data_IF_283845812247
#
_entry.id   IF_283845812247
#
_cell.length_a   1.000
_cell.length_b   1.000
_cell.length_c   1.000
_cell.angle_alpha   90.00
_cell.angle_beta   90.00
_cell.angle_gamma   90.00
#
_symmetry.space_group_name_H-M   'P 1'
#
loop_
_entity.id
_entity.type
_entity.pdbx_description
1 polymer ?
#
# COMPACT_ATOMS: atom_id res chain seq x y z
N UNK A 1 -16.79 22.48 13.78
CA UNK A 1 -16.12 21.94 12.15
C UNK A 1 -15.16 21.25 12.80
N UNK A 2 -16.18 20.06 13.22
CA UNK A 2 -15.83 18.28 13.69
C UNK A 2 -16.54 17.64 12.64
N UNK A 3 -16.75 17.77 11.52
CA UNK A 3 -17.73 16.88 10.52
C UNK A 3 -16.86 16.11 9.09
N UNK A 4 -15.45 16.76 9.19
CA UNK A 4 -14.64 16.82 7.59
C UNK A 4 -13.96 15.61 7.67
N UNK A 5 -13.44 14.64 8.69
CA UNK A 5 -12.64 13.43 8.95
C UNK A 5 -13.21 12.34 8.52
N UNK A 6 -12.28 11.79 7.31
CA UNK A 6 -12.76 10.37 6.13
C UNK A 6 -12.56 9.88 7.96
N UNK A 7 -13.94 9.09 8.38
CA UNK A 7 -14.49 8.11 9.35
C UNK A 7 -13.79 6.87 8.20
N UNK A 8 -12.52 6.59 7.80
CA UNK A 8 -12.18 5.41 7.86
C UNK A 8 -12.51 4.61 9.30
N UNK A 9 -13.12 3.76 9.77
CA UNK A 9 -13.68 3.15 10.82
C UNK A 9 -12.44 3.32 11.78
N UNK A 10 -11.95 3.04 13.04
CA UNK A 10 -10.81 2.48 13.84
C UNK A 10 -11.12 1.10 13.40
N UNK A 11 -9.83 0.60 13.30
CA UNK A 11 -10.16 -0.90 13.33
C UNK A 11 -10.20 -1.12 14.74
N UNK A 12 -11.75 -1.27 15.06
CA UNK A 12 -12.10 -2.22 15.89
C UNK A 12 -12.21 -3.29 16.25
N UNK A 13 -11.94 -4.06 16.72
CA UNK A 13 -11.44 -5.28 16.86
C UNK A 13 -12.98 -6.32 15.91
N UNK A 14 -12.79 -6.79 14.93
CA UNK A 14 -14.02 -7.25 13.80
C UNK A 14 -13.79 -8.63 14.84
N UNK A 15 -14.95 -8.74 14.32
CA UNK A 15 -14.83 -10.82 15.31
C UNK A 15 -14.06 -11.27 14.01
N UNK A 16 -12.84 -11.95 14.78
CA UNK A 16 -12.16 -13.00 13.93
C UNK A 16 -12.90 -13.78 13.10
N UNK A 17 -12.44 -13.46 12.32
CA UNK A 17 -13.25 -14.75 11.01
C UNK A 17 -12.12 -16.21 12.19
N UNK A 18 -13.12 -17.01 12.67
CA UNK A 18 -12.54 -18.37 13.24
C UNK A 18 -10.98 -18.39 13.02
N UNK A 19 -10.50 -18.50 14.01
CA UNK A 19 -9.08 -18.75 14.45
C UNK A 19 -7.97 -19.88 13.03
N UNK A 20 -8.20 -19.62 12.31
CA UNK A 20 -7.19 -20.10 11.55
C UNK A 20 -5.73 -19.97 12.59
N UNK A 21 -5.27 -21.34 12.32
CA UNK A 21 -3.69 -21.71 13.21
C UNK A 21 -2.98 -20.11 13.10
N UNK A 22 -2.84 -19.18 13.66
CA UNK A 22 -2.11 -17.57 13.90
C UNK A 22 -0.68 -18.67 14.90
N UNK A 23 0.32 -18.71 14.34
CA UNK A 23 1.85 -18.60 14.91
C UNK A 23 1.51 -18.21 16.70
N UNK A 24 2.10 -19.37 17.78
CA UNK A 24 2.05 -18.37 18.68
C UNK A 24 2.34 -17.43 19.53
N UNK A 25 1.65 -16.92 20.00
CA UNK A 25 2.06 -14.69 20.25
C UNK A 25 3.37 -15.05 21.11
N UNK A 26 4.59 -14.53 20.94
CA UNK A 26 5.49 -14.77 21.75
C UNK A 26 5.55 -13.36 22.43
N UNK A 27 6.24 -13.70 23.57
CA UNK A 27 6.20 -13.26 24.60
C UNK A 27 7.66 -12.16 25.05
N UNK A 28 7.66 -11.10 26.14
CA UNK A 28 9.00 -10.37 26.17
C UNK A 28 9.83 -10.89 26.10
N UNK A 29 10.61 -11.93 26.51
CA UNK A 29 11.81 -12.64 26.60
C UNK A 29 12.29 -13.34 25.03
N UNK A 30 10.82 -13.83 24.46
CA UNK A 30 11.37 -14.83 23.12
C UNK A 30 11.62 -13.67 22.42
N UNK A 31 10.86 -12.27 22.49
CA UNK A 31 11.41 -10.70 21.69
C UNK A 31 13.14 -10.36 22.20
N UNK A 32 13.03 -10.85 23.60
CA UNK A 32 14.70 -10.20 23.87
C UNK A 32 15.27 -11.22 23.01
N UNK A 33 15.30 -12.62 23.43
CA UNK A 33 15.99 -13.70 22.71
C UNK A 33 16.21 -13.65 21.00
N UNK A 34 15.23 -12.84 20.80
CA UNK A 34 15.24 -12.83 18.93
C UNK A 34 16.01 -11.26 18.97
N UNK A 35 16.02 -10.49 20.08
CA UNK A 35 16.80 -8.92 19.38
C UNK A 35 18.25 -9.32 19.83
N UNK A 36 18.84 -10.99 20.20
CA UNK A 36 20.37 -10.93 20.93
C UNK A 36 20.23 -11.35 20.04
N UNK A 37 19.92 -12.38 19.19
CA UNK A 37 19.98 -13.05 17.55
C UNK A 37 20.85 -12.16 16.67
N UNK A 38 19.69 -11.40 16.44
CA UNK A 38 20.43 -10.15 15.33
C UNK A 38 21.28 -9.32 15.70
N UNK A 39 21.49 -8.91 17.08
CA UNK A 39 22.77 -8.19 17.59
C UNK A 39 24.31 -9.29 17.07
N UNK A 40 23.87 -10.37 17.28
CA UNK A 40 25.00 -11.10 16.91
C UNK A 40 25.52 -11.34 15.53
N UNK A 41 23.91 -11.38 14.86
CA UNK A 41 24.39 -11.93 13.17
C UNK A 41 24.64 -9.84 12.69
N UNK A 42 24.78 -9.06 13.30
CA UNK A 42 24.76 -7.72 12.91
C UNK A 42 26.28 -7.41 12.13
N UNK A 43 27.12 -7.65 12.85
CA UNK A 43 28.76 -7.60 12.45
C UNK A 43 28.75 -7.97 11.10
N UNK A 44 28.01 -9.50 10.77
CA UNK A 44 28.58 -9.91 9.71
C UNK A 44 27.40 -9.30 8.88
N UNK A 45 26.11 -8.99 8.45
CA UNK A 45 25.27 -8.14 7.90
C UNK A 45 26.16 -7.13 7.21
N UNK A 46 26.77 -6.41 7.95
CA UNK A 46 27.40 -4.97 8.33
C UNK A 46 28.66 -4.95 7.23
N UNK A 47 29.12 -6.18 7.62
CA UNK A 47 30.86 -6.48 6.47
C UNK A 47 30.56 -6.34 5.63
N UNK A 48 29.51 -6.70 4.90
CA UNK A 48 28.76 -7.25 3.39
C UNK A 48 28.55 -5.93 2.78
N UNK A 49 29.57 -5.78 1.34
CA UNK A 49 29.04 -4.57 0.74
C UNK A 49 27.48 -4.17 0.45
N UNK A 50 27.09 -3.00 0.12
CA UNK A 50 25.33 -2.72 -0.13
C UNK A 50 25.43 -3.48 -1.49
N UNK A 51 26.22 -3.08 -2.81
CA UNK A 51 25.87 -4.07 -3.80
C UNK A 51 25.58 -5.71 -3.38
N UNK A 52 26.63 -6.10 -2.85
CA UNK A 52 26.38 -7.60 -2.32
C UNK A 52 25.47 -7.95 -1.75
N UNK A 53 24.69 -7.20 -0.78
CA UNK A 53 23.39 -7.33 -0.15
C UNK A 53 22.20 -7.44 -1.01
N UNK A 54 22.14 -6.40 -2.33
CA UNK A 54 21.36 -6.29 -3.08
C UNK A 54 21.28 -7.31 -4.18
N UNK A 55 22.07 -7.73 -4.69
CA UNK A 55 22.72 -9.04 -5.29
C UNK A 55 22.26 -10.65 -4.42
N UNK A 56 22.45 -10.77 -3.25
CA UNK A 56 21.69 -11.48 -2.49
C UNK A 56 20.46 -11.59 -1.88
N UNK A 57 19.65 -10.25 -1.86
CA UNK A 57 18.15 -10.09 -1.85
C UNK A 57 17.51 -10.41 -3.01
N UNK A 58 18.08 -9.52 -4.16
CA UNK A 58 17.81 -9.76 -5.80
C UNK A 58 17.51 -11.02 -5.51
N UNK A 59 18.32 -12.56 -5.26
CA UNK A 59 17.87 -13.72 -5.53
C UNK A 59 16.28 -14.09 -5.27
N UNK A 60 16.22 -13.74 -4.08
CA UNK A 60 15.18 -13.85 -3.25
C UNK A 60 13.39 -13.59 -4.15
N UNK A 61 14.05 -12.01 -4.84
CA UNK A 61 13.00 -11.08 -5.35
C UNK A 61 12.23 -11.91 -6.42
N UNK A 62 13.62 -12.71 -7.35
CA UNK A 62 13.99 -13.34 -8.64
C UNK A 62 12.72 -14.50 -8.43
N UNK A 63 12.72 -15.11 -7.02
CA UNK A 63 12.49 -16.61 -6.89
C UNK A 63 10.83 -16.33 -6.88
N UNK A 64 10.51 -15.45 -6.08
CA UNK A 64 9.02 -14.67 -6.09
C UNK A 64 8.16 -13.99 -7.43
N UNK A 65 9.45 -13.38 -8.24
CA UNK A 65 8.87 -13.28 -9.25
C UNK A 65 8.78 -14.26 -10.70
N UNK A 66 9.13 -15.47 -10.33
CA UNK A 66 9.01 -16.44 -11.35
C UNK A 66 7.65 -17.02 -10.92
N UNK A 67 6.64 -17.16 -11.98
CA UNK A 67 5.35 -17.85 -11.98
C UNK A 67 5.50 -19.21 -11.45
N UNK A 68 6.80 -20.22 -11.51
CA UNK A 68 6.65 -21.29 -11.66
C UNK A 68 7.46 -21.50 -10.57
N UNK A 69 8.05 -20.58 -9.73
CA UNK A 69 8.60 -21.01 -8.45
C UNK A 69 7.87 -21.46 -7.76
N UNK A 70 7.99 -22.82 -6.29
CA UNK A 70 7.24 -23.10 -5.95
C UNK A 70 7.12 -22.40 -4.63
N UNK A 71 7.57 -21.03 -4.25
CA UNK A 71 7.86 -19.80 -3.33
C UNK A 71 6.99 -18.69 -3.90
N UNK A 72 6.90 -18.74 -5.20
CA UNK A 72 5.52 -17.42 -5.88
C UNK A 72 4.33 -18.10 -5.51
N UNK A 73 4.00 -19.96 -5.76
CA UNK A 73 2.92 -20.26 -5.31
C UNK A 73 2.67 -20.70 -3.93
N UNK A 74 3.72 -20.78 -3.40
CA UNK A 74 3.70 -20.80 -1.37
C UNK A 74 3.61 -18.92 -1.40
N UNK A 75 3.68 -17.64 -2.03
CA UNK A 75 3.16 -16.41 -1.26
C UNK A 75 1.48 -16.21 -1.61
N UNK A 76 1.07 -17.12 -2.86
CA UNK A 76 -0.50 -17.29 -3.34
C UNK A 76 -1.21 -18.16 -2.33
N UNK A 77 -0.95 -19.17 -1.36
CA UNK A 77 -1.53 -20.01 -0.81
C UNK A 77 -1.41 -19.33 0.52
N UNK A 78 -0.05 -18.92 1.12
CA UNK A 78 -0.35 -18.09 2.53
C UNK A 78 -0.93 -17.23 2.37
N UNK A 79 -1.36 -16.18 1.26
CA UNK A 79 -2.19 -14.72 1.16
C UNK A 79 -3.78 -15.51 0.74
N UNK A 80 -4.01 -16.35 0.31
CA UNK A 80 -5.42 -16.87 -0.02
C UNK A 80 -5.62 -17.33 1.45
N UNK A 81 -4.77 -17.51 1.99
CA UNK A 81 -5.80 -18.52 3.71
C UNK A 81 -5.41 -17.46 4.73
N UNK A 82 -5.35 -16.30 4.09
CA UNK A 82 -4.98 -15.28 5.51
C UNK A 82 -5.88 -13.87 5.58
N UNK A 83 -6.07 -13.79 3.77
CA UNK A 83 -6.72 -12.55 3.44
C UNK A 83 -7.85 -12.72 3.40
N UNK A 84 -8.39 -13.68 2.86
CA UNK A 84 -9.69 -13.83 2.74
C UNK A 84 -10.02 -13.41 0.59
N UNK A 85 -8.99 -13.22 0.17
CA UNK A 85 -8.82 -12.75 -1.40
C UNK A 85 -9.38 -14.01 -2.09
N UNK A 86 -10.15 -14.15 -3.31
CA UNK A 86 -10.44 -15.11 -4.58
C UNK A 86 -8.37 -15.63 -4.67
N UNK A 87 -8.20 -16.87 -5.01
CA UNK A 87 -7.00 -17.36 -5.65
C UNK A 87 -6.33 -16.23 -6.76
N UNK A 88 -7.36 -16.03 -7.75
CA UNK A 88 -7.52 -15.31 -9.02
C UNK A 88 -7.07 -14.29 -8.87
N UNK A 89 -7.79 -13.54 -7.67
CA UNK A 89 -7.49 -12.35 -7.53
C UNK A 89 -6.12 -12.01 -6.93
N UNK A 90 -5.60 -12.79 -5.93
CA UNK A 90 -4.12 -13.09 -5.20
C UNK A 90 -3.24 -13.14 -6.96
N UNK A 91 -3.38 -14.06 -7.50
CA UNK A 91 -2.58 -14.33 -8.53
C UNK A 91 -2.31 -13.38 -9.18
N UNK A 92 -3.61 -12.51 -10.07
CA UNK A 92 -3.74 -11.29 -10.38
C UNK A 92 -2.86 -10.17 -10.47
N UNK A 93 -3.32 -9.95 -8.96
CA UNK A 93 -2.53 -9.00 -7.93
C UNK A 93 -0.88 -8.85 -8.26
N UNK A 94 -0.44 -10.23 -7.79
CA UNK A 94 0.72 -10.25 -7.35
C UNK A 94 1.74 -10.11 -9.33
N UNK A 95 0.77 -10.73 -10.00
CA UNK A 95 1.45 -10.70 -11.57
C UNK A 95 1.62 -9.51 -11.63
N UNK A 96 0.23 -8.24 -11.39
CA UNK A 96 0.88 -6.85 -11.99
C UNK A 96 2.07 -6.37 -11.16
N UNK A 97 1.91 -6.64 -9.63
CA UNK A 97 2.27 -6.16 -8.93
C UNK A 97 3.97 -5.95 -8.50
N UNK A 98 4.60 -7.09 -9.21
CA UNK A 98 5.65 -7.80 -9.47
C UNK A 98 6.66 -7.50 -10.54
N UNK A 99 5.84 -7.30 -11.54
CA UNK A 99 6.21 -7.05 -12.94
C UNK A 99 7.68 -6.59 -13.13
N UNK A 100 7.58 -5.41 -12.08
CA UNK A 100 9.34 -4.59 -12.60
C UNK A 100 10.07 -4.91 -10.57
N UNK A 101 9.96 -6.34 -10.38
CA UNK A 101 10.52 -6.12 -9.02
C UNK A 101 11.25 -7.14 -8.95
N UNK A 102 12.17 -7.51 -10.06
CA UNK A 102 13.74 -8.28 -10.34
C UNK A 102 14.71 -7.50 -9.64
N UNK A 103 15.67 -8.70 -9.54
CA UNK A 103 16.91 -8.42 -8.88
C UNK A 103 17.71 -7.09 -9.39
N UNK A 104 17.44 -6.56 -10.86
CA UNK A 104 17.94 -5.88 -11.30
C UNK A 104 17.14 -4.51 -10.85
N UNK A 105 16.51 -4.23 -11.26
CA UNK A 105 15.61 -3.51 -9.98
C UNK A 105 15.61 -2.75 -9.00
N UNK A 106 15.86 -3.92 -7.81
CA UNK A 106 16.30 -3.90 -6.88
C UNK A 106 18.22 -3.30 -6.69
N UNK A 107 18.77 -4.01 -7.57
CA UNK A 107 19.74 -2.89 -7.14
C UNK A 107 20.20 -1.94 -7.93
N UNK A 108 19.42 -1.62 -9.00
CA UNK A 108 19.23 -0.31 -9.68
C UNK A 108 18.79 0.80 -8.06
N UNK A 109 17.67 0.40 -7.72
CA UNK A 109 16.85 1.50 -6.49
C UNK A 109 18.84 1.64 -5.61
N UNK A 110 19.00 0.27 -4.83
CA UNK A 110 20.28 0.69 -4.20
C UNK A 110 21.27 1.68 -4.56
N UNK A 111 22.00 1.51 -6.13
CA UNK A 111 22.40 2.12 -6.46
C UNK A 111 22.29 3.52 -6.32
N UNK A 112 21.14 3.85 -6.54
CA UNK A 112 20.94 5.14 -6.73
C UNK A 112 20.66 5.91 -5.88
N UNK A 113 20.02 5.28 -4.59
CA UNK A 113 20.10 5.56 -3.40
C UNK A 113 21.23 5.74 -2.51
N UNK A 114 21.81 4.96 -2.32
CA UNK A 114 23.19 4.78 -1.73
C UNK A 114 24.22 5.63 -1.99
N UNK A 115 24.47 5.18 -3.62
CA UNK A 115 25.75 6.27 -3.85
C UNK A 115 25.74 7.42 -3.77
N UNK A 116 24.22 7.95 -4.08
CA UNK A 116 24.31 9.52 -3.88
C UNK A 116 24.52 9.98 -1.95
N UNK A 117 23.97 9.09 -1.38
CA UNK A 117 24.19 9.18 0.13
C UNK A 117 25.70 8.96 0.62
N UNK A 118 26.70 7.93 0.27
CA UNK A 118 27.86 7.77 0.13
C UNK A 118 28.53 9.07 0.30
N UNK A 119 28.37 9.76 -1.57
CA UNK A 119 28.90 11.01 -1.84
C UNK A 119 28.81 12.03 -0.83
N UNK A 120 27.98 12.35 -0.43
CA UNK A 120 27.55 13.16 0.66
C UNK A 120 27.57 13.22 2.08
N UNK A 121 28.02 11.93 2.39
CA UNK A 121 28.88 11.49 3.88
C UNK A 121 30.11 11.36 3.93
N UNK A 122 30.87 10.95 2.48
CA UNK A 122 32.19 10.66 2.59
C UNK A 122 32.60 9.27 3.11
N UNK A 123 31.50 8.29 3.53
CA UNK A 123 32.14 7.33 4.34
C UNK A 123 31.26 6.01 3.77
N UNK A 124 30.95 4.77 4.47
CA UNK A 124 30.64 3.82 4.42
C UNK A 124 29.17 3.69 4.46
N UNK A 125 28.29 3.83 4.19
CA UNK A 125 26.79 3.70 4.16
C UNK A 125 26.15 2.86 5.30
N UNK A 126 26.25 3.03 6.35
CA UNK A 126 25.50 1.84 7.37
C UNK A 126 24.52 2.15 7.87
N UNK A 127 23.33 1.43 7.56
CA UNK A 127 21.66 1.32 8.83
C UNK A 127 22.31 1.21 10.30
N UNK A 128 21.14 1.19 11.09
CA UNK A 128 20.77 1.36 12.51
C UNK A 128 21.46 -0.12 12.61
N UNK A 129 22.09 -0.48 14.35
CA UNK A 129 22.32 -1.70 14.84
C UNK A 129 21.21 -2.48 14.63
N UNK A 130 20.08 -2.58 14.53
CA UNK A 130 18.66 -3.10 14.03
C UNK A 130 17.50 -2.15 14.00
N UNK A 131 16.90 -2.64 13.21
CA UNK A 131 15.55 -2.17 13.01
C UNK A 131 14.30 -2.89 13.06
N UNK A 132 13.03 -2.58 13.97
CA UNK A 132 11.94 -3.19 14.46
C UNK A 132 11.06 -2.36 13.03
N UNK A 133 10.48 -3.41 12.60
CA UNK A 133 9.34 -3.43 11.35
C UNK A 133 8.50 -3.96 11.48
N UNK A 134 6.89 -2.96 12.07
CA UNK A 134 5.45 -3.17 12.16
C UNK A 134 4.82 -3.34 10.86
N UNK A 135 4.33 -4.51 10.69
CA UNK A 135 3.96 -4.45 9.00
C UNK A 135 2.46 -4.60 9.80
N UNK A 136 1.97 -3.70 8.34
CA UNK A 136 0.20 -3.88 8.74
C UNK A 136 -0.32 -3.87 6.74
N UNK A 137 -1.45 -4.02 7.44
CA UNK A 137 -2.61 -4.58 6.11
C UNK A 137 -2.63 -6.29 5.63
N UNK A 138 -3.41 -6.21 4.46
CA UNK A 138 -3.51 -7.93 3.94
C UNK A 138 -3.22 -8.01 2.55
N UNK A 139 -2.44 -7.02 2.19
CA UNK A 139 -1.13 -6.80 0.71
C UNK A 139 -0.14 -7.53 1.11
N UNK A 140 0.39 -8.14 0.20
CA UNK A 140 1.63 -9.00 0.49
C UNK A 140 2.74 -8.27 0.38
N UNK A 141 2.93 -7.32 -0.66
CA UNK A 141 3.88 -6.55 -1.06
C UNK A 141 4.48 -5.56 -0.70
N UNK A 142 3.47 -4.65 -0.03
CA UNK A 142 4.74 -3.84 1.38
C UNK A 142 5.03 -4.50 2.41
N UNK A 143 4.32 -5.58 2.83
CA UNK A 143 5.00 -6.46 4.11
C UNK A 143 6.32 -7.15 3.47
N UNK A 144 6.47 -7.62 2.27
CA UNK A 144 7.59 -8.07 1.91
C UNK A 144 8.69 -7.24 1.84
N UNK A 145 8.58 -6.03 0.96
CA UNK A 145 9.01 -4.61 0.78
C UNK A 145 10.11 -4.21 1.82
N UNK A 146 8.82 -3.90 2.93
CA UNK A 146 9.30 -3.17 4.38
C UNK A 146 10.39 -4.52 5.13
N UNK A 147 10.19 -5.98 5.16
CA UNK A 147 11.07 -6.65 5.65
C UNK A 147 12.27 -6.71 5.02
N UNK A 148 12.60 -6.55 3.91
CA UNK A 148 13.87 -7.02 3.04
C UNK A 148 14.60 -4.92 3.45
N UNK A 149 14.02 -4.30 3.16
CA UNK A 149 14.41 -2.81 3.11
C UNK A 149 15.89 -2.68 3.97
N UNK A 150 15.42 -3.29 5.16
CA UNK A 150 16.54 -2.60 6.54
C UNK A 150 17.52 -3.43 6.47
N UNK A 151 18.03 -4.70 5.54
CA UNK A 151 19.12 -5.65 5.42
C UNK A 151 19.82 -4.93 4.28
N UNK A 152 19.67 -4.04 3.29
CA UNK A 152 19.79 -3.37 1.87
C UNK A 152 21.10 -2.75 2.88
N UNK A 153 20.31 -1.72 3.75
CA UNK A 153 21.41 -0.57 4.27
C UNK A 153 22.46 -1.91 5.78
N UNK A 154 22.19 -2.62 5.79
CA UNK A 154 23.35 -3.36 6.63
C UNK A 154 22.52 -3.86 8.10
N UNK A 155 21.07 -3.09 8.32
CA UNK A 155 20.39 -3.29 9.71
C UNK A 155 19.70 -4.48 9.63
N UNK A 156 20.01 -5.54 10.61
CA UNK A 156 19.18 -6.92 11.00
C UNK A 156 17.79 -5.97 11.36
N UNK A 157 16.95 -7.36 10.97
CA UNK A 157 14.99 -6.87 10.87
C UNK A 157 14.32 -7.89 12.06
N UNK A 158 13.86 -6.88 13.20
CA UNK A 158 12.89 -7.53 13.90
C UNK A 158 11.90 -7.09 13.52
N UNK A 159 10.61 -8.37 12.96
CA UNK A 159 9.92 -8.17 12.22
C UNK A 159 8.08 -8.23 13.06
N UNK A 160 7.44 -7.80 13.09
CA UNK A 160 6.17 -7.71 13.64
C UNK A 160 5.31 -8.10 12.58
N UNK A 161 4.67 -9.28 12.60
CA UNK A 161 3.48 -9.39 11.49
C UNK A 161 2.67 -8.61 11.12
N UNK A 162 1.55 -8.21 10.21
CA UNK A 162 0.45 -8.12 10.71
C UNK A 162 -0.58 -9.17 10.56
N UNK A 163 -1.87 -8.91 11.29
CA UNK A 163 -2.49 -10.25 12.10
C UNK A 163 -2.94 -10.61 10.68
N UNK A 164 -3.58 -9.71 9.11
CA UNK A 164 -4.10 -10.14 8.35
C UNK A 164 -2.93 -10.56 6.93
N UNK A 165 -1.94 -10.65 7.21
CA UNK A 165 -0.97 -10.99 6.39
C UNK A 165 0.29 -11.93 7.49
N UNK A 166 0.32 -12.58 8.32
CA UNK A 166 1.16 -13.35 9.04
C UNK A 166 2.01 -13.86 8.15
N UNK A 167 1.53 -14.05 7.07
CA UNK A 167 2.63 -15.75 6.07
C UNK A 167 3.70 -14.88 5.36
N UNK A 168 3.73 -13.50 4.78
CA UNK A 168 4.62 -12.68 3.59
C UNK A 168 6.49 -12.77 4.57
N UNK A 169 6.08 -12.24 6.39
CA UNK A 169 7.51 -12.28 6.89
C UNK A 169 8.26 -13.41 6.76
N UNK A 170 7.12 -14.94 7.21
CA UNK A 170 7.91 -15.93 7.09
C UNK A 170 8.04 -16.47 6.54
N UNK A 171 7.43 -16.70 5.00
CA UNK A 171 7.50 -17.00 3.42
C UNK A 171 9.26 -16.39 3.29
N UNK A 172 9.79 -15.18 3.79
CA UNK A 172 10.59 -14.70 3.47
C UNK A 172 11.72 -15.17 4.20
N UNK A 173 11.87 -15.99 5.01
CA UNK A 173 12.29 -16.25 5.87
C UNK A 173 13.01 -17.67 5.73
N UNK A 174 11.97 -18.16 5.40
CA UNK A 174 11.81 -19.91 5.03
C UNK A 174 12.57 -19.99 3.42
N UNK A 175 12.43 -19.04 2.37
CA UNK A 175 12.96 -18.67 1.33
C UNK A 175 14.64 -18.64 1.31
N UNK A 176 14.90 -17.47 1.99
CA UNK A 176 16.67 -17.76 2.82
C UNK A 176 17.05 -18.31 3.34
N UNK A 177 16.36 -19.23 4.06
CA UNK A 177 17.37 -20.87 4.66
C UNK A 177 17.10 -21.00 3.80
N UNK A 178 16.59 -21.48 2.63
CA UNK A 178 16.70 -22.24 1.69
C UNK A 178 17.83 -21.54 0.75
N UNK A 179 17.71 -20.30 -0.24
CA UNK A 179 18.79 -19.85 -0.79
C UNK A 179 20.13 -19.15 -0.35
N UNK A 180 19.82 -18.92 0.85
CA UNK A 180 20.83 -17.50 2.13
C UNK A 180 20.74 -17.83 2.95
N UNK A 181 20.68 -18.83 3.78
CA UNK A 181 20.96 -19.52 5.55
C UNK A 181 21.71 -18.23 6.39
N UNK A 182 22.81 -17.65 5.69
CA UNK A 182 23.13 -16.43 6.56
C UNK A 182 23.22 -15.06 6.59
N UNK A 183 21.92 -14.51 5.58
CA UNK A 183 21.14 -13.50 5.35
C UNK A 183 20.02 -14.16 6.21
N UNK A 184 19.15 -15.09 5.75
CA UNK A 184 18.11 -15.95 6.54
C UNK A 184 18.12 -15.25 8.39
N UNK A 185 19.45 -15.37 9.06
CA UNK A 185 19.47 -14.94 10.21
C UNK A 185 19.51 -13.65 10.67
N UNK A 186 19.38 -12.85 9.73
CA UNK A 186 19.49 -11.54 9.64
C UNK A 186 18.22 -10.78 10.17
N UNK A 187 17.08 -11.68 10.19
CA UNK A 187 15.34 -11.37 10.34
C UNK A 187 14.64 -12.22 11.12
N UNK A 188 14.10 -11.84 12.30
CA UNK A 188 13.68 -12.58 13.15
C UNK A 188 12.19 -12.32 13.00
N UNK A 189 11.29 -12.92 12.86
CA UNK A 189 9.86 -13.02 13.01
C UNK A 189 9.24 -12.83 14.35
N UNK A 190 8.51 -12.02 15.43
CA UNK A 190 7.93 -12.21 16.48
C UNK A 190 6.56 -11.84 16.49
N UNK A 191 5.33 -13.07 16.04
CA UNK A 191 3.95 -12.69 16.47
C UNK A 191 3.26 -11.93 18.03
N UNK A 192 3.18 -11.18 17.95
CA UNK A 192 2.54 -10.67 19.29
C UNK A 192 1.19 -9.67 19.04
N UNK A 193 0.34 -9.54 19.92
CA UNK A 193 -0.94 -8.87 19.88
C UNK A 193 -0.44 -7.51 20.19
N UNK A 194 -0.75 -6.60 19.35
CA UNK A 194 -0.50 -4.93 19.46
C UNK A 194 -1.41 -4.06 20.84
N UNK A 195 -1.94 -5.20 21.70
CA UNK A 195 -2.40 -4.79 23.35
C UNK A 195 -1.90 -5.39 24.13
N UNK A 196 -0.39 -5.84 23.80
CA UNK A 196 0.53 -6.59 24.99
C UNK A 196 1.36 -5.65 24.65
N UNK A 197 1.33 -4.34 25.95
CA UNK A 197 2.17 -3.31 26.43
C UNK A 197 3.61 -3.90 26.50
N UNK A 198 3.56 -5.08 27.61
CA UNK A 198 5.17 -5.42 27.40
C UNK A 198 6.23 -6.06 26.46
N UNK A 199 4.98 -6.55 25.38
CA UNK A 199 5.75 -6.80 24.06
C UNK A 199 6.27 -6.27 23.52
N UNK A 200 5.29 -4.75 23.30
CA UNK A 200 5.21 -3.64 22.41
C UNK A 200 6.46 -2.86 22.82
N UNK A 201 6.59 -2.64 24.22
CA UNK A 201 7.31 -1.81 24.63
C UNK A 201 9.41 -2.56 24.54
N UNK A 202 9.21 -3.82 24.93
CA UNK A 202 10.50 -4.83 24.25
C UNK A 202 11.12 -4.91 23.07
N UNK A 203 9.75 -4.69 22.36
CA UNK A 203 10.04 -4.75 21.09
C UNK A 203 10.39 -3.44 20.61
N UNK A 204 9.88 -2.39 20.95
CA UNK A 204 10.12 -0.87 20.24
C UNK A 204 11.42 -0.36 20.64
N UNK A 205 12.25 -1.31 21.59
CA UNK A 205 13.29 -0.47 22.21
C UNK A 205 14.79 -0.91 20.66
N UNK A 206 14.32 -1.14 19.73
CA UNK A 206 15.38 -0.79 18.54
C UNK A 206 15.63 0.61 18.13
N UNK A 207 17.24 0.87 17.75
CA UNK A 207 17.27 2.12 17.79
C UNK A 207 16.63 2.96 16.28
N UNK A 208 15.90 2.35 15.31
CA UNK A 208 15.02 2.07 14.13
C UNK A 208 13.25 1.01 14.36
N UNK A 209 12.94 2.14 14.45
CA UNK A 209 11.57 1.68 14.01
C UNK A 209 10.68 2.22 12.77
N UNK A 210 10.61 1.11 11.83
CA UNK A 210 9.64 1.41 10.72
C UNK A 210 8.44 0.79 10.96
N UNK A 211 7.05 2.01 10.83
CA UNK A 211 5.61 1.26 11.31
C UNK A 211 5.12 1.47 10.20
N UNK A 212 4.37 0.57 9.59
CA UNK A 212 2.51 0.69 8.57
C UNK A 212 1.58 0.33 9.94
N UNK A 213 0.79 1.19 9.30
CA UNK A 213 -0.79 1.60 10.30
C UNK A 213 -1.59 2.67 9.94
N UNK A 214 -2.95 2.47 11.05
CA UNK A 214 -3.36 4.14 11.15
C UNK A 214 -2.55 4.80 11.75
N UNK A 215 -3.09 5.95 11.54
CA UNK A 215 -2.51 7.03 12.20
C UNK A 215 -2.69 7.14 13.88
N UNK A 216 -4.01 6.58 14.29
CA UNK A 216 -3.64 6.13 15.52
C UNK A 216 -2.39 5.60 16.51
N UNK A 217 -2.21 4.01 15.04
CA UNK A 217 -1.37 3.24 15.32
C UNK A 217 -0.06 3.81 15.56
N UNK A 218 0.18 4.64 14.47
CA UNK A 218 2.07 5.51 14.41
C UNK A 218 1.93 6.56 15.43
N UNK A 219 0.92 7.26 16.01
CA UNK A 219 0.87 7.91 17.37
C UNK A 219 0.89 7.51 18.38
N UNK A 220 0.72 6.18 18.78
CA UNK A 220 0.42 4.87 20.15
C UNK A 220 1.88 4.72 19.95
N UNK A 221 2.65 4.08 18.69
CA UNK A 221 3.88 3.81 18.73
C UNK A 221 5.07 4.99 19.16
N UNK A 222 4.45 5.90 18.54
CA UNK A 222 5.68 7.37 18.61
C UNK A 222 6.03 7.85 20.15
N UNK A 223 4.53 7.72 20.96
CA UNK A 223 4.38 8.07 22.27
C UNK A 223 5.08 6.70 22.87
N UNK A 224 5.53 5.83 22.53
CA UNK A 224 6.21 4.93 23.50
C UNK A 224 7.82 4.76 23.20
N UNK A 225 8.22 5.51 21.82
CA UNK A 225 9.32 5.60 21.92
C UNK A 225 10.30 7.09 22.05
N UNK A 226 11.64 6.63 22.47
CA UNK A 226 12.63 7.68 23.26
C UNK A 226 12.55 8.78 22.13
N UNK A 227 13.17 9.57 22.57
CA UNK A 227 13.41 10.47 21.26
C UNK A 227 14.66 10.61 20.93
N UNK A 228 15.33 9.89 20.86
CA UNK A 228 17.07 9.27 20.54
C UNK A 228 16.55 8.36 19.48
N UNK A 229 15.39 8.00 19.16
CA UNK A 229 14.95 6.35 18.12
C UNK A 229 14.69 7.19 16.74
N UNK A 230 14.60 6.42 16.13
CA UNK A 230 14.66 7.19 14.52
C UNK A 230 12.95 5.94 14.12
N UNK A 231 12.23 7.06 14.18
CA UNK A 231 10.40 6.63 13.57
C UNK A 231 10.30 6.97 12.05
N UNK A 232 10.02 5.92 11.09
CA UNK A 232 9.69 5.69 9.92
C UNK A 232 8.38 5.43 9.67
N UNK A 233 7.78 6.21 9.55
CA UNK A 233 6.41 5.96 9.76
C UNK A 233 5.35 6.06 8.21
N UNK A 234 4.77 5.16 7.89
CA UNK A 234 3.90 5.20 7.07
C UNK A 234 2.17 4.70 7.59
N UNK A 235 1.55 6.21 7.84
CA UNK A 235 0.11 6.11 7.65
C UNK A 235 -0.78 5.83 7.01
N UNK A 236 -1.99 6.47 7.00
CA UNK A 236 -3.18 5.88 7.11
C UNK A 236 -3.20 6.82 5.11
N UNK A 237 -3.53 6.40 4.25
CA UNK A 237 -3.43 6.47 2.71
C UNK A 237 -4.13 6.09 2.00
N UNK A 238 -4.60 6.89 1.08
CA UNK A 238 -5.68 6.33 -0.37
C UNK A 238 -5.20 7.34 -1.52
N UNK A 239 -5.46 6.64 -2.77
CA UNK A 239 -5.42 7.09 -3.66
C UNK A 239 -6.74 7.61 -4.82
N UNK A 240 -6.23 8.37 -5.81
CA UNK A 240 -7.87 8.55 -6.84
C UNK A 240 -7.44 8.15 -8.20
N UNK A 241 -8.61 8.02 -8.98
CA UNK A 241 -8.25 8.75 -10.28
C UNK A 241 -8.78 9.70 -10.74
N UNK A 242 -8.17 10.64 -11.79
CA UNK A 242 -8.94 11.98 -12.41
C UNK A 242 -8.76 11.96 -13.95
N UNK A 243 -10.26 11.59 -14.38
CA UNK A 243 -10.73 11.69 -15.88
C UNK A 243 -10.80 12.68 -16.62
N UNK A 244 -10.26 12.99 -17.68
CA UNK A 244 -10.63 14.26 -18.68
C UNK A 244 -12.11 13.85 -18.97
N UNK A 245 -13.20 14.61 -18.80
CA UNK A 245 -15.05 14.58 -18.81
C UNK A 245 -14.77 14.79 -20.48
N UNK A 246 -14.40 15.19 -21.56
CA UNK A 246 -14.14 15.33 -23.14
C UNK A 246 -14.01 13.71 -23.54
N UNK A 247 -12.68 12.93 -23.10
CA UNK A 247 -12.18 12.20 -23.54
C UNK A 247 -13.39 11.02 -23.38
N UNK A 248 -14.06 10.89 -22.13
CA UNK A 248 -15.16 9.82 -21.87
C UNK A 248 -16.39 10.01 -23.00
N UNK A 249 -16.37 11.12 -23.95
CA UNK A 249 -17.63 11.08 -24.68
C UNK A 249 -17.31 10.04 -25.78
N UNK A 250 -15.68 10.04 -26.08
CA UNK A 250 -15.29 8.92 -27.25
C UNK A 250 -15.85 7.17 -26.74
N UNK A 251 -16.77 6.80 -27.38
CA UNK A 251 -16.85 5.50 -26.73
C UNK A 251 -15.95 4.15 -26.85
N UNK A 252 -14.83 4.18 -27.69
CA UNK A 252 -13.49 3.52 -27.85
C UNK A 252 -12.19 3.78 -26.13
N UNK A 253 -12.31 5.00 -26.27
CA UNK A 253 -11.51 5.59 -24.99
C UNK A 253 -11.69 5.55 -24.00
N UNK A 254 -13.60 5.91 -23.54
CA UNK A 254 -14.07 5.38 -22.32
C UNK A 254 -13.98 3.76 -22.12
N UNK A 255 -14.26 2.81 -23.18
CA UNK A 255 -14.51 1.47 -22.87
C UNK A 255 -12.72 0.80 -22.42
N UNK A 256 -11.57 1.31 -22.99
CA UNK A 256 -10.21 1.12 -22.31
C UNK A 256 -9.86 1.56 -21.32
N UNK A 257 -10.67 3.17 -20.92
CA UNK A 257 -10.23 3.53 -19.86
C UNK A 257 -11.01 3.22 -18.69
N UNK A 258 -12.41 2.60 -19.05
CA UNK A 258 -13.12 1.92 -17.71
C UNK A 258 -12.18 0.20 -17.48
N UNK A 259 -11.86 -0.11 -18.21
CA UNK A 259 -11.90 -1.34 -18.32
C UNK A 259 -10.07 -1.36 -17.46
N UNK A 260 -9.42 0.00 -17.91
CA UNK A 260 -8.12 -0.07 -16.91
C UNK A 260 -8.66 0.62 -15.17
N UNK A 261 -9.64 1.28 -15.31
CA UNK A 261 -10.09 1.65 -13.67
C UNK A 261 -10.65 0.33 -13.20
N UNK A 262 -11.04 -0.68 -13.83
CA UNK A 262 -12.29 -1.47 -13.13
C UNK A 262 -10.49 -2.65 -12.62
N UNK A 263 -9.76 -2.83 -13.39
CA UNK A 263 -8.34 -3.45 -12.93
C UNK A 263 -8.12 -2.92 -11.72
N UNK A 264 -7.52 -1.90 -11.86
CA UNK A 264 -7.50 -0.71 -10.16
C UNK A 264 -8.24 -1.20 -8.83
N UNK A 265 -9.40 -1.33 -9.29
CA UNK A 265 -10.41 -1.34 -8.56
C UNK A 265 -11.00 -2.77 -8.03
N UNK A 266 -10.34 -3.95 -9.02
CA UNK A 266 -10.83 -5.07 -8.95
C UNK A 266 -9.96 -5.89 -8.05
N UNK A 267 -8.45 -5.24 -8.44
CA UNK A 267 -7.28 -6.18 -7.36
C UNK A 267 -7.56 -5.71 -6.06
N UNK A 268 -7.16 -6.80 -5.32
CA UNK A 268 -7.07 -6.47 -4.16
C UNK A 268 -8.18 -5.95 -2.96
N UNK A 269 -9.09 -6.83 -4.05
CA UNK A 269 -10.88 -6.07 -3.53
C UNK A 269 -10.86 -4.53 -2.88
N UNK A 270 -9.77 -3.54 -3.77
CA UNK A 270 -10.04 -2.15 -3.84
C UNK A 270 -9.47 -1.80 -1.88
N UNK A 271 -8.24 -3.03 -1.31
CA UNK A 271 -7.96 -2.78 0.40
C UNK A 271 -6.54 -2.12 0.23
N UNK A 272 -5.86 -2.20 -0.91
CA UNK A 272 -4.93 -1.39 -1.22
C UNK A 272 -5.16 0.42 -1.10
N UNK A 273 -3.80 0.67 -0.38
CA UNK A 273 -3.61 2.26 -0.44
C UNK A 273 -3.71 2.89 -1.66
N UNK A 274 -3.05 2.36 -2.89
CA UNK A 274 -3.53 2.38 -4.03
C UNK A 274 -4.50 2.36 -5.23
N UNK A 275 -5.37 1.49 -4.22
CA UNK A 275 -6.72 1.55 -5.15
C UNK A 275 -7.32 2.43 -5.13
N UNK A 276 -7.89 2.89 -6.08
CA UNK A 276 -8.45 4.08 -6.31
C UNK A 276 -10.13 3.95 -5.36
N UNK A 277 -9.95 5.27 -4.39
CA UNK A 277 -11.51 5.20 -3.67
C UNK A 277 -11.98 6.06 -4.13
N UNK A 278 -11.91 7.08 -5.15
CA UNK A 278 -12.66 8.18 -5.84
C UNK A 278 -12.27 7.97 -7.37
N UNK A 279 -13.15 8.69 -8.19
CA UNK A 279 -12.57 8.96 -9.74
C UNK A 279 -13.49 10.62 -9.82
N UNK A 280 -12.43 11.64 -9.96
CA UNK A 280 -12.76 12.93 -10.24
C UNK A 280 -13.16 12.27 -11.73
N UNK A 281 -14.33 12.62 -12.49
CA UNK A 281 -14.59 13.37 -14.37
C UNK A 281 -14.29 14.97 -14.21
N UNK A 282 -13.07 15.02 -15.01
CA UNK A 282 -12.70 16.67 -14.88
C UNK A 282 -12.74 17.28 -16.01
N UNK A 283 -13.66 18.42 -16.10
CA UNK A 283 -14.00 19.03 -17.29
C UNK A 283 -15.79 19.44 -17.38
N UNK A 284 -15.82 20.41 -18.70
CA UNK A 284 -17.53 21.16 -18.11
C UNK A 284 -18.45 19.89 -18.84
N UNK A 285 -17.96 18.81 -19.42
CA UNK A 285 -18.95 17.55 -19.75
C UNK A 285 -18.92 16.54 -18.53
N UNK A 286 -18.18 16.73 -17.04
CA UNK A 286 -18.70 16.28 -16.29
C UNK A 286 -19.64 15.08 -15.78
N UNK A 287 -20.61 16.32 -16.01
CA UNK A 287 -22.05 15.80 -15.71
C UNK A 287 -22.78 14.87 -16.33
N UNK A 288 -22.30 14.83 -17.79
CA UNK A 288 -22.93 13.76 -18.88
C UNK A 288 -21.78 12.58 -18.34
N UNK A 289 -20.72 13.12 -18.88
CA UNK A 289 -19.53 11.94 -18.82
C UNK A 289 -19.69 10.90 -17.75
N UNK A 290 -19.44 11.19 -16.08
CA UNK A 290 -19.66 10.35 -15.20
C UNK A 290 -20.89 9.27 -15.40
N UNK A 291 -21.77 9.79 -15.90
CA UNK A 291 -22.84 8.83 -16.26
C UNK A 291 -22.63 7.73 -17.09
N UNK A 292 -21.79 8.05 -18.58
CA UNK A 292 -20.97 7.38 -19.60
C UNK A 292 -20.33 6.13 -18.70
N UNK A 293 -19.67 7.12 -17.87
CA UNK A 293 -18.70 6.04 -17.57
C UNK A 293 -19.14 4.85 -16.37
N UNK A 294 -20.52 5.51 -15.87
CA UNK A 294 -21.42 4.85 -14.51
C UNK A 294 -21.61 3.13 -15.33
N UNK A 295 -21.95 3.66 -16.96
CA UNK A 295 -22.26 2.33 -17.65
C UNK A 295 -20.90 1.03 -17.78
N UNK A 296 -20.80 2.04 -18.28
CA UNK A 296 -19.17 1.18 -19.17
C UNK A 296 -18.55 0.29 -17.61
N UNK A 297 -18.01 1.15 -16.81
CA UNK A 297 -17.43 0.80 -15.48
C UNK A 297 -17.81 -0.12 -14.93
N UNK A 298 -19.39 -0.16 -15.32
CA UNK A 298 -20.20 -1.02 -14.27
C UNK A 298 -20.12 -2.54 -14.80
N UNK A 299 -20.35 -2.73 -16.19
CA UNK A 299 -19.66 -3.66 -17.17
C UNK A 299 -18.44 -4.17 -16.99
N UNK A 300 -17.32 -3.38 -16.90
CA UNK A 300 -16.43 -3.90 -16.70
C UNK A 300 -15.57 -4.21 -15.35
N UNK A 301 -16.27 -4.05 -14.42
CA UNK A 301 -16.19 -4.56 -12.84
C UNK A 301 -16.96 -6.10 -12.79
N UNK A 302 -18.02 -5.87 -13.36
CA UNK A 302 -18.59 -7.51 -13.74
C UNK A 302 -18.13 -8.51 -14.36
N UNK A 303 -17.25 -7.68 -15.38
CA UNK A 303 -16.64 -8.63 -16.18
C UNK A 303 -15.47 -9.15 -15.12
N UNK A 304 -14.98 -8.39 -14.49
CA UNK A 304 -13.49 -8.76 -13.95
C UNK A 304 -14.06 -9.43 -12.44
N UNK A 305 -15.73 -9.34 -12.03
CA UNK A 305 -15.45 -10.24 -10.91
C UNK A 305 -15.75 -11.67 -11.29
N UNK A 306 -15.80 -12.07 -12.42
CA UNK A 306 -16.04 -13.24 -13.11
C UNK A 306 -14.72 -14.13 -13.47
N UNK A 307 -13.62 -13.17 -13.62
CA UNK A 307 -12.52 -13.22 -13.75
C UNK A 307 -11.77 -13.74 -12.63
N UNK A 308 -11.86 -12.67 -11.44
CA UNK A 308 -10.82 -12.60 -9.68
C UNK A 308 -12.70 -12.72 -9.43
N UNK A 309 -12.94 -13.30 -8.72
CA UNK A 309 -14.53 -13.21 -7.65
C UNK A 309 -13.88 -12.49 -6.66
N UNK A 310 -14.52 -11.74 -6.25
CA UNK A 310 -14.37 -10.89 -5.03
C UNK A 310 -14.42 -12.27 -3.98
N UNK A 311 -13.35 -11.55 -2.76
CA UNK A 311 -12.99 -12.24 -1.68
C UNK A 311 -14.28 -12.69 -0.56
N UNK A 312 -14.23 -13.00 0.62
CA UNK A 312 -15.04 -13.13 1.84
C UNK A 312 -15.17 -12.12 2.29
N UNK A 313 -16.54 -11.66 2.26
CA UNK A 313 -16.84 -10.46 3.31
C UNK A 313 -17.20 -10.40 4.69
N UNK A 314 -16.67 -9.74 5.53
CA UNK A 314 -17.36 -9.56 6.94
C UNK A 314 -18.42 -9.26 7.10
N UNK A 315 -19.49 -10.12 8.19
CA UNK A 315 -20.83 -9.28 8.23
C UNK A 315 -20.60 -7.85 8.25
N UNK A 316 -19.75 -7.09 9.06
CA UNK A 316 -19.80 -5.41 9.32
C UNK A 316 -19.34 -5.17 7.76
N UNK A 317 -18.48 -5.48 6.94
CA UNK A 317 -18.11 -5.16 5.64
C UNK A 317 -19.27 -4.96 5.20
N UNK A 318 -20.52 -6.39 4.57
CA UNK A 318 -21.60 -5.82 4.37
C UNK A 318 -22.41 -5.34 4.57
N UNK A 319 -23.09 -5.29 5.79
CA UNK A 319 -23.68 -3.94 6.09
C UNK A 319 -23.40 -2.71 5.93
N UNK A 320 -21.93 -2.10 6.14
CA UNK A 320 -21.46 -1.35 5.53
C UNK A 320 -21.79 -0.75 4.19
N UNK A 321 -21.42 -1.43 3.32
CA UNK A 321 -21.79 -1.47 2.05
C UNK A 321 -23.40 -1.40 1.84
N UNK A 322 -24.23 -2.01 2.75
CA UNK A 322 -25.54 -1.96 2.70
C UNK A 322 -25.79 -1.10 2.78
N UNK A 323 -25.40 -0.25 4.04
CA UNK A 323 -25.78 0.80 4.39
C UNK A 323 -24.98 2.39 3.59
N UNK A 324 -23.89 2.10 2.51
CA UNK A 324 -23.99 3.22 1.42
C UNK A 324 -24.72 3.25 0.54
N UNK A 325 -25.18 1.63 -0.10
CA UNK A 325 -26.25 2.03 -0.95
C UNK A 325 -27.23 2.46 -0.68
N UNK A 326 -27.73 1.97 -0.12
CA UNK A 326 -29.36 2.68 0.80
C UNK A 326 -29.31 4.27 0.53
N UNK A 327 -28.09 4.63 1.44
CA UNK A 327 -27.93 6.42 1.54
C UNK A 327 -27.90 6.99 0.20
N UNK A 328 -27.42 6.09 -1.12
CA UNK A 328 -27.11 6.82 -2.23
C UNK A 328 -28.67 6.56 -2.87
N UNK A 329 -29.60 5.38 -2.76
CA UNK A 329 -30.55 5.13 -2.92
C UNK A 329 -31.69 5.91 -2.82
N UNK A 330 -31.93 6.37 -1.50
CA UNK A 330 -32.20 7.33 -0.75
C UNK A 330 -32.13 8.97 -1.68
N UNK A 331 -30.83 9.43 -1.61
CA UNK A 331 -30.49 9.93 -2.60
C UNK A 331 -31.02 10.61 -3.31
N UNK A 332 -31.03 9.32 -4.65
CA UNK A 332 -31.72 9.22 -5.93
C UNK A 332 -32.79 9.90 -5.79
N UNK A 333 -33.81 9.32 -5.12
CA UNK A 333 -35.03 9.21 -5.16
C UNK A 333 -35.48 11.60 -5.14
N UNK A 334 -34.14 11.93 -4.53
CA UNK A 334 -34.41 13.75 -4.89
C UNK A 334 -33.98 14.46 -6.29
N UNK A 335 -34.55 15.65 -6.60
CA UNK A 335 -33.91 16.25 -7.48
C UNK A 335 -32.34 16.31 -7.17
N UNK A 336 -31.88 16.13 -8.31
CA UNK A 336 -30.34 16.05 -8.28
C UNK A 336 -29.38 15.20 -7.55
N UNK A 337 -30.31 13.78 -7.64
CA UNK A 337 -29.41 12.64 -6.91
C UNK A 337 -28.83 12.21 -7.37
N UNK A 338 -27.95 11.36 -6.93
CA UNK A 338 -26.92 10.33 -7.67
C UNK A 338 -27.31 9.29 -8.53
N UNK A 339 -26.71 8.85 -9.64
CA UNK A 339 -27.12 7.34 -9.93
C UNK A 339 -26.18 6.16 -9.66
N UNK A 340 -26.82 5.09 -9.34
CA UNK A 340 -26.50 4.00 -8.67
C UNK A 340 -26.34 2.80 -9.85
N UNK A 341 -25.39 2.03 -10.02
CA UNK A 341 -25.50 0.52 -10.84
C UNK A 341 -24.34 -0.35 -9.58
N UNK A 342 -25.00 -1.46 -9.15
CA UNK A 342 -24.16 -2.33 -8.60
C UNK A 342 -24.83 -4.20 -8.78
N UNK A 343 -23.93 -4.62 -8.27
CA UNK A 343 -23.88 -6.34 -8.66
C UNK A 343 -25.02 -6.49 -7.36
N UNK A 344 -25.98 -7.69 -7.46
CA UNK A 344 -27.10 -7.89 -6.43
C UNK A 344 -26.22 -8.60 -5.32
N UNK A 345 -25.28 -9.69 -5.48
CA UNK A 345 -24.59 -10.11 -3.94
C UNK A 345 -22.97 -8.64 -3.71
N UNK A 346 -23.49 -7.78 -3.81
CA UNK A 346 -22.78 -6.84 -2.87
C UNK A 346 -21.17 -6.73 -3.91
N UNK A 347 -20.94 -7.40 -4.90
CA UNK A 347 -19.53 -7.92 -5.27
C UNK A 347 -18.64 -6.53 -5.56
N UNK A 348 -19.63 -6.10 -6.54
CA UNK A 348 -19.12 -4.50 -6.87
C UNK A 348 -20.22 -3.48 -6.74
N UNK A 349 -19.50 -1.88 -6.79
CA UNK A 349 -20.51 -0.83 -6.71
C UNK A 349 -20.15 0.35 -7.04
N UNK A 350 -20.81 1.18 -8.15
CA UNK A 350 -20.40 2.38 -8.38
C UNK A 350 -21.42 3.07 -8.50
N UNK A 351 -21.35 4.59 -8.03
CA UNK A 351 -22.20 5.59 -7.90
C UNK A 351 -21.38 6.76 -8.21
N UNK A 352 -22.24 7.51 -9.14
CA UNK A 352 -22.24 8.88 -10.15
C UNK A 352 -22.65 10.07 -8.93
N UNK A 353 -21.83 10.42 -8.31
CA UNK A 353 -22.15 11.65 -7.45
C UNK A 353 -22.87 13.12 -8.83
N UNK A 354 -23.85 13.48 -7.63
CA UNK A 354 -24.38 14.88 -8.43
C UNK A 354 -23.47 15.84 -8.30
N UNK A 355 -22.28 16.01 -7.19
CA UNK A 355 -21.79 16.97 -6.51
C UNK A 355 -20.13 16.30 -6.37
N UNK A 356 -19.17 17.53 -6.68
CA UNK A 356 -17.81 17.04 -6.02
C UNK A 356 -17.69 16.38 -4.54
N UNK A 357 -18.72 17.10 -3.92
CA UNK A 357 -18.24 16.91 -2.24
C UNK A 357 -18.26 15.70 -2.11
N UNK A 358 -16.87 15.59 -1.25
CA UNK A 358 -16.35 13.78 -0.74
C UNK A 358 -16.99 13.00 0.15
N UNK A 359 -17.22 11.70 0.07
CA UNK A 359 -18.06 10.76 1.27
C UNK A 359 -17.12 9.58 0.96
N UNK A 360 -17.58 9.16 2.34
CA UNK A 360 -16.47 8.00 2.64
C UNK A 360 -17.11 7.08 2.06
N UNK A 361 -16.27 5.68 1.61
CA UNK A 361 -16.77 4.73 0.90
C UNK A 361 -16.11 3.88 1.58
N UNK A 362 -17.30 2.33 1.51
CA UNK A 362 -16.60 1.19 2.44
C UNK A 362 -15.36 0.26 1.82
N UNK A 363 -14.52 0.74 0.66
CA UNK A 363 -14.18 -0.17 0.00
C UNK A 363 -14.62 -1.12 -0.46
N UNK A 364 -13.92 -2.22 -0.64
CA UNK A 364 -14.23 -3.33 -1.34
C UNK A 364 -15.07 -3.39 -2.89
N UNK A 365 -14.36 -2.55 -3.63
CA UNK A 365 -14.76 -2.62 -5.01
C UNK A 365 -16.00 -1.71 -5.12
N UNK A 366 -16.26 -0.60 -3.98
CA UNK A 366 -17.03 0.15 -3.92
C UNK A 366 -16.18 1.26 -4.39
N UNK A 367 -17.02 1.96 -5.38
CA UNK A 367 -15.82 3.32 -6.34
C UNK A 367 -17.21 4.10 -6.48
N UNK A 368 -17.20 5.93 -5.84
CA UNK A 368 -17.34 7.37 -6.69
C UNK A 368 -16.82 7.53 -7.55
N UNK A 369 -18.24 8.23 -8.35
CA UNK A 369 -17.38 9.38 -9.36
C UNK A 369 -17.60 10.70 -9.06
N UNK A 370 -17.06 11.77 -9.13
CA UNK A 370 -17.57 12.92 -8.67
C UNK A 370 -17.31 14.12 -10.14
N UNK A 371 -18.11 14.51 -10.32
CA UNK A 371 -18.21 15.27 -11.59
C UNK A 371 -17.30 16.93 -10.97
N UNK A 372 -16.30 17.18 -11.38
CA UNK A 372 -15.74 18.75 -10.97
C UNK A 372 -15.12 19.36 -12.65
N UNK A 373 -15.86 21.02 -12.24
CA UNK A 373 -16.11 21.33 -14.22
C UNK A 373 -14.75 22.03 -14.33
N UNK A 374 -13.66 21.94 -13.57
CA UNK A 374 -12.45 22.75 -13.46
C UNK A 374 -11.51 21.88 -12.52
N UNK A 375 -9.85 22.13 -12.51
CA UNK A 375 -9.21 21.93 -12.04
C UNK A 375 -8.74 22.95 -10.84
N UNK A 376 -9.36 24.24 -10.55
CA UNK A 376 -10.00 24.65 -9.31
C UNK A 376 -10.73 24.02 -8.32
N UNK A 377 -11.93 23.15 -9.02
CA UNK A 377 -12.71 22.96 -7.76
C UNK A 377 -12.02 21.52 -7.58
N UNK A 378 -11.46 20.87 -8.40
CA UNK A 378 -10.59 19.87 -8.13
C UNK A 378 -9.74 19.84 -7.17
N UNK A 379 -8.82 20.54 -7.17
CA UNK A 379 -7.84 21.28 -6.13
C UNK A 379 -8.40 21.28 -4.41
N UNK A 380 -9.67 22.09 -4.87
CA UNK A 380 -10.26 22.39 -3.66
C UNK A 380 -11.13 20.99 -3.08
N UNK A 381 -11.39 20.16 -3.89
CA UNK A 381 -12.20 18.85 -3.16
C UNK A 381 -10.83 17.95 -2.40
N UNK A 382 -9.29 18.14 -3.05
CA UNK A 382 -8.41 17.33 -3.03
C UNK A 382 -7.80 18.19 -1.27
N UNK A 383 -7.57 19.28 -1.44
CA UNK A 383 -7.00 19.92 -0.61
C UNK A 383 -6.89 20.01 0.80
N UNK A 384 -8.29 19.29 1.83
CA UNK A 384 -8.62 18.68 2.46
C UNK A 384 -7.75 17.55 2.96
N UNK A 385 -7.55 16.96 2.27
CA UNK A 385 -7.20 15.51 2.13
C UNK A 385 -6.01 15.69 1.97
N UNK A 386 -5.14 16.29 1.81
CA UNK A 386 -3.73 16.31 1.37
C UNK A 386 -2.82 15.42 2.08
N UNK A 387 -2.54 15.19 3.49
CA UNK A 387 -1.84 14.06 4.61
C UNK A 387 -1.86 13.37 4.01
N UNK A 388 -3.29 12.76 3.63
CA UNK A 388 -3.54 11.17 3.45
C UNK A 388 -3.49 10.97 1.99
N UNK A 389 -3.22 12.04 0.81
CA UNK A 389 -3.16 11.21 -0.60
C UNK A 389 -1.81 10.47 -0.61
N UNK A 390 -1.84 9.85 -1.52
CA UNK A 390 -0.89 8.85 -2.16
C UNK A 390 -0.61 8.92 -3.60
N UNK A 391 -1.39 8.13 -4.60
CA UNK A 391 -1.35 7.82 -5.99
C UNK A 391 -2.23 8.81 -6.72
N UNK A 392 -2.42 9.28 -7.99
CA UNK A 392 -3.11 9.54 -8.92
C UNK A 392 -3.12 8.73 -10.34
N UNK A 393 -4.22 7.83 -10.55
CA UNK A 393 -3.95 7.51 -12.10
C UNK A 393 -5.04 8.95 -13.02
N UNK A 394 -4.35 9.17 -14.03
CA UNK A 394 -4.49 9.96 -14.68
C UNK A 394 -4.71 10.04 -16.19
N UNK A 395 -6.10 10.17 -16.92
CA UNK A 395 -6.68 9.77 -18.13
C UNK A 395 -7.20 11.22 -18.84
N UNK A 396 -6.50 11.34 -19.82
CA UNK A 396 -7.25 12.15 -20.81
C UNK A 396 -6.35 12.22 -22.12
N UNK A 397 -7.12 13.05 -23.26
CA UNK A 397 -6.68 12.79 -24.40
C UNK A 397 -6.74 14.43 -24.99
N UNK A 398 -7.48 14.85 -24.39
CA UNK A 398 -7.82 16.63 -24.95
C UNK A 398 -6.52 17.21 -25.20
N UNK A 399 -6.84 18.33 -26.05
CA UNK A 399 -5.40 19.54 -26.22
C UNK A 399 -4.73 19.98 -25.56
N UNK A 400 -5.85 20.26 -24.04
CA UNK A 400 -5.49 20.89 -22.79
C UNK A 400 -4.96 20.06 -22.00
N UNK A 401 -5.31 18.48 -22.19
CA UNK A 401 -4.60 17.47 -20.97
C UNK A 401 -3.08 17.82 -20.92
N UNK A 402 -3.03 18.31 -19.36
CA UNK A 402 -1.26 17.84 -19.36
C UNK A 402 -1.30 17.27 -18.28
N UNK A 403 -1.19 16.18 -17.78
CA UNK A 403 -0.46 15.55 -16.88
C UNK A 403 0.63 15.53 -16.53
N UNK A 404 1.75 15.33 -17.02
CA UNK A 404 2.69 15.46 -16.41
C UNK A 404 3.70 17.24 -16.41
N UNK A 405 2.93 18.20 -16.29
CA UNK A 405 2.80 19.32 -16.44
C UNK A 405 2.45 20.00 -15.49
N UNK A 406 1.58 21.09 -15.36
CA UNK A 406 0.97 21.96 -14.00
C UNK A 406 -0.11 21.31 -13.60
N UNK A 407 -1.04 20.03 -14.10
CA UNK A 407 -1.95 18.96 -13.03
C UNK A 407 -0.92 18.58 -12.39
N UNK A 408 -0.42 17.34 -12.61
CA UNK A 408 0.85 16.76 -11.43
C UNK A 408 1.50 17.66 -10.59
N UNK A 409 2.01 19.26 -11.34
CA UNK A 409 2.72 20.21 -10.22
C UNK A 409 1.76 20.51 -8.93
N UNK A 410 0.78 20.58 -9.47
CA UNK A 410 -0.10 21.16 -8.49
C UNK A 410 -0.52 19.87 -7.94
N UNK A 411 -0.98 18.86 -7.98
CA UNK A 411 -1.43 17.44 -7.48
C UNK A 411 0.00 17.07 -6.52
N UNK A 412 1.36 17.30 -6.91
CA UNK A 412 2.47 16.91 -5.98
C UNK A 412 2.08 18.10 -4.64
N UNK A 413 2.06 19.24 -4.96
CA UNK A 413 1.51 20.10 -3.88
C UNK A 413 0.91 19.85 -2.51
N UNK A 414 -0.27 19.06 -3.52
CA UNK A 414 -1.40 18.32 -2.14
C UNK A 414 -1.03 17.07 -1.37
N UNK A 415 0.15 16.64 -1.99
CA UNK A 415 0.47 15.62 -1.14
C UNK A 415 0.60 14.18 -2.16
N UNK A 416 0.08 14.20 -3.23
CA UNK A 416 0.50 12.79 -4.16
C UNK A 416 1.72 12.42 -4.86
N UNK A 417 2.32 11.85 -4.17
CA UNK A 417 3.72 11.14 -4.56
C UNK A 417 4.18 10.61 -5.81
N UNK A 418 3.31 9.67 -6.51
CA UNK A 418 2.98 8.76 -7.69
C UNK A 418 1.42 9.31 -8.29
N UNK A 419 2.05 9.17 -9.57
CA UNK A 419 1.26 9.24 -10.93
C UNK A 419 1.83 8.17 -11.84
N UNK A 420 0.16 7.71 -12.54
CA UNK A 420 0.33 6.24 -13.19
C UNK A 420 -0.77 6.60 -14.69
N UNK A 421 -1.18 6.02 -16.00
CA UNK A 421 -2.20 5.74 -15.73
C UNK A 421 -2.99 4.66 -15.14
N UNK A 422 -4.65 4.54 -15.87
CA UNK A 422 -5.31 3.62 -15.43
C UNK A 422 -4.71 2.24 -15.46
N UNK A 423 -4.84 1.89 -14.47
CA UNK A 423 -4.51 0.18 -14.61
C UNK A 423 -2.97 -0.54 -13.96
N UNK A 424 -2.29 0.79 -13.35
CA UNK A 424 -1.02 0.88 -13.40
C UNK A 424 -0.84 1.21 -11.63
N UNK A 425 -2.29 1.25 -10.83
CA UNK A 425 -1.97 2.00 -9.67
C UNK A 425 -1.53 0.85 -8.52
N UNK A 426 -2.00 -0.61 -8.94
CA UNK A 426 -1.05 -1.42 -8.22
C UNK A 426 -0.02 -2.30 -8.69
N UNK A 427 0.84 -1.58 -9.25
CA UNK A 427 1.94 -1.57 -9.95
C UNK A 427 3.27 -0.84 -9.62
N UNK A 428 3.30 -0.13 -8.34
CA UNK A 428 3.97 0.65 -8.37
C UNK A 428 5.63 -0.21 -8.37
N UNK A 429 6.71 0.48 -9.15
CA UNK A 429 7.78 0.09 -9.41
C UNK A 429 8.66 -0.03 -8.09
N UNK A 430 9.52 -0.84 -7.71
CA UNK A 430 10.48 -1.07 -6.34
C UNK A 430 11.12 -0.14 -6.01
N UNK A 431 11.63 0.77 -6.60
CA UNK A 431 12.13 2.19 -6.55
C UNK A 431 11.09 3.32 -6.41
N UNK A 432 10.03 3.35 -6.19
CA UNK A 432 9.05 4.74 -5.92
C UNK A 432 9.31 4.54 -4.58
N UNK A 433 9.38 6.19 -4.59
CA UNK A 433 9.12 6.90 -3.07
C UNK A 433 8.20 7.05 -2.31
N UNK A 434 7.67 5.73 -2.21
CA UNK A 434 6.62 5.90 -0.81
C UNK A 434 6.57 7.42 -0.26
N UNK A 435 5.21 7.69 -0.32
CA UNK A 435 5.11 9.30 0.09
C UNK A 435 5.85 10.40 -0.02
N UNK A 436 6.44 9.63 -1.21
CA UNK A 436 7.69 11.26 -1.25
C UNK A 436 8.72 11.10 -0.86
N UNK A 437 9.16 10.03 -0.44
CA UNK A 437 10.56 9.84 0.35
C UNK A 437 11.17 8.73 -0.40
N UNK A 438 12.33 8.90 -0.32
CA UNK A 438 13.61 7.76 -0.87
C UNK A 438 12.87 6.51 0.19
N UNK A 439 13.05 5.09 -0.42
CA UNK A 439 12.90 4.41 0.51
C UNK A 439 14.00 3.67 1.38
N UNK A 440 15.56 4.07 1.23
CA UNK A 440 16.71 3.50 1.78
C UNK A 440 17.03 4.91 2.88
N UNK A 441 17.33 5.71 2.19
CA UNK A 441 17.96 7.06 2.77
C UNK A 441 17.28 7.02 4.23
N UNK A 442 16.22 7.19 4.63
CA UNK A 442 15.26 6.86 6.03
C UNK A 442 16.08 6.17 6.68
N UNK A 443 16.45 5.02 6.06
CA UNK A 443 17.09 4.07 7.23
C UNK A 443 18.57 4.18 7.38
N UNK A 444 19.27 5.13 6.63
CA UNK A 444 20.82 4.92 7.14
C UNK A 444 21.37 5.79 8.44
N UNK A 445 22.20 5.36 9.10
CA UNK A 445 22.10 5.84 10.20
C UNK A 445 23.16 7.49 9.98
N UNK A 446 22.83 8.68 10.79
CA UNK A 446 23.41 9.67 10.93
C UNK A 446 25.35 9.89 11.05
N UNK A 447 25.35 10.23 9.95
CA UNK A 447 27.22 10.26 10.21
C UNK A 447 27.36 10.56 11.55
N UNK A 448 28.11 9.96 12.61
CA UNK A 448 28.88 10.85 13.96
C UNK A 448 29.49 11.57 13.67
N UNK A 449 29.24 13.11 13.80
CA UNK A 449 30.64 14.10 13.22
C UNK A 449 31.84 13.38 14.02
N UNK A 450 32.96 12.93 13.53
CA UNK A 450 34.08 12.98 13.84
C UNK A 450 34.53 14.23 14.33
N UNK A 451 34.47 14.71 16.12
CA UNK A 451 35.39 15.44 15.87
C UNK A 451 36.84 15.36 16.28
N UNK A 452 37.04 16.28 15.25
CA UNK A 452 38.51 16.64 15.29
C UNK A 452 39.09 17.04 17.02
N UNK A 453 39.78 16.51 17.20
CA UNK A 453 40.79 16.51 18.25
C UNK A 453 41.73 16.75 17.62
#
# INVERSE_FOLDING_TARGET
MDGLRPRVHPEEERPMMKQRESSPDVGPKEIEAAMHRLEDAAPWLQGIPGAERAERLGRLLDHLCDPQSHWRKALIERTVATSGFSRENVAAGLELALEDWDSTSLANMVRRELTDSALQTGGSVIGPAMTSVVLAGVIPMPNLLNTILPLLVGSPVLVKPSPRDPGTPVLVVECLKEIDPELARCIEVVPFRSHDSQALNRFLRSPCVMASGSDETILAIRRQMSPHQRLIAYGHKFSVAVVESSSLLDVEWREEVAEALAIDIALWDQLGCLSPAAIYVLGREAGKARLALLETLSRKLAERTQLWPRGEATDQTRADIKRARDEAEMRAGLPDGPELASSPNSDWTVIAESSPAWRATPLHRFVRLYPVEDHAALYAELEPMGPHLSSAALAGAGPDWDPAGRLATRLRALGFSRFCGPGRLQAPPIHWHHDGRPVLEPLLALPVPISSH
#
